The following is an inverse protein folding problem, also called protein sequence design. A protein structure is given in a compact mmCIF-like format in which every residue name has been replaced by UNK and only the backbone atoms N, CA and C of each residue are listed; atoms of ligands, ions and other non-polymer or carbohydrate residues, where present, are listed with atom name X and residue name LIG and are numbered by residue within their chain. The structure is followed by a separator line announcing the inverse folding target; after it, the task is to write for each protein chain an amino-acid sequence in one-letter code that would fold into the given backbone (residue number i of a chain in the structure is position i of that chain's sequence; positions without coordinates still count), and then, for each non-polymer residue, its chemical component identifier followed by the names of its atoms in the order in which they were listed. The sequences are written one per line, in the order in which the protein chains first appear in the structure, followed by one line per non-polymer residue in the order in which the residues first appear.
data_IF_832639555878
#
_entry.id   IF_832639555878
#
_cell.length_a   1.000
_cell.length_b   1.000
_cell.length_c   1.000
_cell.angle_alpha   90.00
_cell.angle_beta   90.00
_cell.angle_gamma   90.00
#
_symmetry.space_group_name_H-M   'P 1'
#
loop_
_entity.id
_entity.type
_entity.pdbx_description
1 polymer ?
#
# COMPACT_ATOMS: atom_id res chain seq x y z
N UNK A 1 16.45 -21.50 20.93
CA UNK A 1 15.42 -21.10 20.31
C UNK A 1 14.76 -22.31 19.99
N UNK A 2 14.72 -23.54 19.75
CA UNK A 2 14.45 -24.93 19.91
C UNK A 2 13.21 -25.11 21.13
N UNK A 3 13.35 -24.69 21.79
CA UNK A 3 12.44 -24.64 22.98
C UNK A 3 11.10 -23.54 22.83
N UNK A 4 11.53 -22.36 22.44
CA UNK A 4 10.76 -21.16 22.50
C UNK A 4 9.85 -21.28 21.51
N UNK A 5 10.32 -21.48 20.43
CA UNK A 5 9.65 -22.07 19.07
C UNK A 5 8.58 -22.98 19.26
N UNK A 6 8.71 -24.17 20.39
CA UNK A 6 7.96 -24.96 20.46
C UNK A 6 6.83 -24.76 21.46
N UNK A 7 7.15 -24.39 22.72
CA UNK A 7 6.10 -23.69 23.30
C UNK A 7 5.12 -22.05 22.81
N UNK A 8 5.97 -21.63 21.95
CA UNK A 8 5.02 -20.90 21.20
C UNK A 8 4.16 -21.24 20.31
N UNK A 9 4.43 -22.26 19.32
CA UNK A 9 3.38 -23.76 18.64
C UNK A 9 2.17 -24.14 19.62
N UNK A 10 2.63 -24.34 20.69
CA UNK A 10 1.32 -25.17 21.88
C UNK A 10 0.49 -23.69 22.08
N UNK A 11 1.04 -22.78 22.44
CA UNK A 11 -0.02 -21.77 23.12
C UNK A 11 -0.63 -21.21 21.85
N UNK A 12 -0.15 -21.36 20.93
CA UNK A 12 -0.94 -20.38 19.19
C UNK A 12 -1.64 -21.64 19.17
N UNK A 13 -1.72 -23.05 18.74
CA UNK A 13 -2.72 -24.47 18.42
C UNK A 13 -3.27 -24.21 19.71
N UNK A 14 -3.66 -24.37 20.92
CA UNK A 14 -4.24 -24.58 22.00
C UNK A 14 -5.54 -23.25 22.30
N UNK A 15 -4.69 -21.56 21.87
CA UNK A 15 -5.63 -20.94 22.23
C UNK A 15 -6.52 -20.66 20.48
N UNK A 16 -5.96 -21.14 19.43
CA UNK A 16 -6.92 -21.29 18.08
C UNK A 16 -7.25 -22.40 18.14
N UNK A 17 -7.18 -23.33 19.05
CA UNK A 17 -8.39 -24.68 19.27
C UNK A 17 -9.83 -23.82 19.95
N UNK A 18 -9.24 -23.45 21.10
CA UNK A 18 -10.42 -23.04 22.00
C UNK A 18 -11.12 -21.64 21.18
N UNK A 19 -10.60 -20.65 19.87
CA UNK A 19 -11.54 -20.21 19.01
C UNK A 19 -12.22 -20.95 18.16
N UNK A 20 -12.27 -22.13 17.96
CA UNK A 20 -13.03 -23.06 17.18
C UNK A 20 -13.88 -23.35 17.75
N UNK A 21 -14.42 -22.85 19.24
CA UNK A 21 -15.59 -23.46 19.83
C UNK A 21 -15.52 -21.77 21.01
N UNK A 22 -15.84 -20.70 20.73
CA UNK A 22 -15.28 -20.01 21.29
C UNK A 22 -16.26 -18.94 22.20
N UNK A 23 -15.96 -18.78 23.64
CA UNK A 23 -16.92 -18.28 24.91
C UNK A 23 -17.75 -16.93 24.49
N UNK A 24 -18.94 -17.47 24.81
CA UNK A 24 -19.96 -16.70 24.65
C UNK A 24 -19.89 -15.20 24.80
N UNK A 25 -19.09 -14.67 25.86
CA UNK A 25 -18.80 -13.54 26.55
C UNK A 25 -17.59 -12.58 25.79
N UNK A 26 -17.87 -11.42 25.46
CA UNK A 26 -17.26 -10.41 25.07
C UNK A 26 -15.58 -10.76 25.88
N UNK A 27 -15.93 -10.70 27.66
CA UNK A 27 -15.37 -10.41 28.18
C UNK A 27 -14.02 -11.98 28.34
N UNK A 28 -14.52 -12.78 27.88
CA UNK A 28 -13.69 -13.75 27.97
C UNK A 28 -12.98 -14.08 26.28
N UNK A 29 -13.99 -13.75 25.60
CA UNK A 29 -13.40 -13.66 24.12
C UNK A 29 -12.12 -12.60 23.64
N UNK A 30 -12.32 -11.61 24.42
CA UNK A 30 -11.29 -10.54 23.85
C UNK A 30 -10.08 -10.72 24.67
N UNK A 31 -10.14 -11.38 25.64
CA UNK A 31 -8.56 -11.85 26.14
C UNK A 31 -7.97 -12.94 25.46
N UNK A 32 -8.82 -14.34 24.78
CA UNK A 32 -8.56 -15.03 24.25
C UNK A 32 -7.93 -15.00 22.46
N UNK A 33 -8.69 -13.31 22.02
CA UNK A 33 -8.11 -13.24 21.00
C UNK A 33 -6.73 -12.23 21.02
N UNK A 34 -6.51 -11.42 22.35
CA UNK A 34 -5.22 -11.00 22.58
C UNK A 34 -4.05 -11.91 22.62
N UNK A 35 -4.54 -13.20 23.10
CA UNK A 35 -3.28 -14.25 23.68
C UNK A 35 -3.18 -14.23 22.03
N UNK A 36 -4.17 -15.43 21.20
CA UNK A 36 -3.66 -15.51 19.82
C UNK A 36 -2.96 -14.43 19.14
N UNK A 37 -3.84 -13.16 19.07
CA UNK A 37 -2.51 -12.21 18.51
C UNK A 37 -0.80 -11.61 18.95
N UNK A 38 -1.11 -12.23 19.99
CA UNK A 38 0.31 -12.22 20.73
C UNK A 38 0.93 -13.05 19.94
N UNK A 39 0.59 -14.46 20.03
CA UNK A 39 1.23 -15.65 19.61
C UNK A 39 1.67 -15.10 18.01
N UNK A 40 0.44 -14.97 17.59
CA UNK A 40 0.96 -14.75 15.88
C UNK A 40 1.74 -13.59 15.62
N UNK A 41 1.78 -12.89 16.41
CA UNK A 41 2.94 -11.51 16.53
C UNK A 41 4.71 -11.58 15.89
N UNK A 42 4.59 -12.88 17.07
CA UNK A 42 6.06 -13.56 17.11
C UNK A 42 6.29 -14.17 15.59
N UNK A 43 5.38 -15.10 15.06
CA UNK A 43 5.62 -16.02 14.03
C UNK A 43 6.00 -15.32 13.27
N UNK A 44 7.54 -15.66 12.46
CA UNK A 44 7.82 -14.73 11.28
C UNK A 44 7.04 -15.20 9.99
N UNK A 45 7.43 -14.47 8.38
CA UNK A 45 6.77 -15.39 7.99
C UNK A 45 7.53 -16.51 7.10
N UNK A 46 6.70 -17.53 6.39
CA UNK A 46 6.60 -18.47 6.06
C UNK A 46 7.34 -19.59 6.84
N UNK A 47 6.34 -19.80 7.94
CA UNK A 47 7.07 -20.65 9.29
C UNK A 47 6.87 -22.29 8.92
N UNK A 48 7.58 -22.86 9.89
CA UNK A 48 7.61 -24.20 9.28
C UNK A 48 6.73 -25.44 9.46
N UNK A 49 6.54 -26.11 9.43
CA UNK A 49 5.41 -27.00 9.03
C UNK A 49 4.80 -27.55 10.83
N UNK A 50 5.88 -27.39 12.05
CA UNK A 50 4.51 -28.03 13.04
C UNK A 50 4.74 -26.32 13.10
N UNK A 51 4.68 -25.09 13.06
CA UNK A 51 4.49 -23.48 13.15
C UNK A 51 2.87 -23.57 12.06
N UNK A 52 3.16 -24.13 11.22
CA UNK A 52 1.71 -24.07 10.40
C UNK A 52 0.64 -24.97 10.42
N UNK A 53 0.77 -26.11 11.24
CA UNK A 53 -0.11 -26.64 11.89
C UNK A 53 -0.51 -26.05 13.23
N UNK A 54 0.00 -25.64 14.33
CA UNK A 54 -0.07 -24.68 15.21
C UNK A 54 -1.39 -23.48 14.87
N UNK A 55 -0.83 -23.00 14.03
CA UNK A 55 -1.45 -21.61 13.20
C UNK A 55 -3.33 -22.16 12.48
N UNK A 56 -3.19 -23.56 11.57
CA UNK A 56 -4.44 -24.08 11.49
C UNK A 56 -5.86 -23.40 11.99
N UNK A 57 -5.53 -23.82 13.54
CA UNK A 57 -6.62 -24.11 14.06
C UNK A 57 -7.57 -22.03 14.32
N UNK A 58 -6.61 -21.10 14.69
CA UNK A 58 -7.03 -19.57 14.44
C UNK A 58 -7.24 -19.59 12.95
N UNK A 59 -6.55 -19.78 11.74
CA UNK A 59 -6.85 -19.46 10.18
C UNK A 59 -8.31 -19.92 10.04
N UNK A 60 -8.66 -20.92 10.72
CA UNK A 60 -10.06 -21.68 10.27
C UNK A 60 -11.28 -20.53 10.79
N UNK A 61 -10.53 -20.47 12.58
CA UNK A 61 -11.85 -19.91 13.38
C UNK A 61 -12.07 -18.59 13.17
N UNK A 62 -10.98 -17.96 12.92
CA UNK A 62 -11.38 -16.44 12.80
C UNK A 62 -12.09 -15.82 11.76
N UNK A 63 -12.31 -17.25 10.41
CA UNK A 63 -13.32 -16.51 9.24
C UNK A 63 -14.69 -17.20 9.44
N UNK A 64 -14.96 -18.00 10.90
CA UNK A 64 -16.24 -18.11 11.38
C UNK A 64 -17.32 -16.91 10.92
N UNK A 65 -18.09 -17.41 10.92
CA UNK A 65 -19.16 -16.31 10.66
C UNK A 65 -19.55 -15.47 12.49
N UNK A 66 -19.32 -16.12 13.69
CA UNK A 66 -19.71 -16.56 14.78
C UNK A 66 -18.23 -15.02 15.18
N UNK A 67 -17.19 -15.35 14.70
CA UNK A 67 -16.18 -13.93 15.11
C UNK A 67 -16.04 -13.40 13.99
N UNK A 68 -16.37 -13.30 12.46
CA UNK A 68 -15.96 -12.77 11.51
C UNK A 68 -17.07 -11.64 11.57
N UNK A 69 -18.61 -11.26 11.98
CA UNK A 69 -19.21 -11.15 11.99
C UNK A 69 -19.94 -10.39 13.17
N UNK A 70 -19.24 -10.55 13.99
CA UNK A 70 -19.31 -10.35 15.85
C UNK A 70 -20.16 -8.66 15.41
N UNK A 71 -21.13 -8.43 16.48
CA UNK A 71 -21.73 -7.39 17.11
C UNK A 71 -20.47 -6.35 17.46
N UNK A 72 -20.32 -6.72 18.72
CA UNK A 72 -18.95 -5.90 18.93
C UNK A 72 -17.79 -5.56 18.36
N UNK A 73 -17.81 -4.24 18.31
CA UNK A 73 -16.95 -3.32 17.77
C UNK A 73 -15.34 -3.60 18.07
N UNK A 74 -15.14 -3.68 19.44
CA UNK A 74 -13.73 -4.31 19.83
C UNK A 74 -13.42 -5.90 19.50
N UNK A 75 -14.43 -6.65 19.46
CA UNK A 75 -13.91 -8.03 18.82
C UNK A 75 -13.75 -7.96 17.74
N UNK A 76 -14.65 -7.45 16.62
CA UNK A 76 -14.26 -6.84 14.94
C UNK A 76 -12.85 -6.83 15.15
N UNK A 77 -12.05 -6.24 15.46
CA UNK A 77 -11.26 -5.06 15.47
C UNK A 77 -9.91 -6.03 16.19
N UNK A 78 -10.62 -6.96 16.85
CA UNK A 78 -8.97 -8.50 17.37
C UNK A 78 -9.17 -8.99 16.78
N UNK A 79 -10.37 -9.40 15.92
CA UNK A 79 -10.35 -10.63 15.09
C UNK A 79 -9.87 -10.35 13.35
N UNK A 80 -10.16 -8.34 13.27
CA UNK A 80 -9.33 -8.17 12.09
C UNK A 80 -7.55 -7.84 12.33
N UNK A 81 -6.90 -7.89 13.57
CA UNK A 81 -5.81 -8.08 13.90
C UNK A 81 -4.93 -9.39 13.54
N UNK A 82 -5.63 -10.09 14.51
CA UNK A 82 -5.44 -11.33 14.60
C UNK A 82 -5.46 -12.33 12.81
N UNK A 83 -6.13 -11.67 11.73
CA UNK A 83 -5.95 -11.80 10.50
C UNK A 83 -5.12 -11.13 9.76
N UNK A 84 -4.69 -10.09 9.84
CA UNK A 84 -3.81 -9.09 9.73
C UNK A 84 -2.17 -9.69 9.63
N UNK A 85 -2.37 -10.33 10.83
CA UNK A 85 -0.94 -10.86 11.12
C UNK A 85 -0.98 -12.71 10.36
N UNK A 86 -1.91 -12.84 10.88
CA UNK A 86 -2.14 -14.69 9.48
C UNK A 86 -1.51 -13.91 8.09
N UNK A 87 -2.24 -13.09 7.67
CA UNK A 87 -1.83 -12.56 6.07
C UNK A 87 -0.34 -11.86 6.11
N UNK A 88 0.19 -11.65 7.29
CA UNK A 88 1.83 -11.56 7.18
C UNK A 88 2.37 -12.61 7.01
N UNK A 89 1.68 -13.63 7.89
CA UNK A 89 2.84 -14.34 8.06
C UNK A 89 2.40 -15.53 7.29
N UNK A 90 1.59 -15.78 6.40
CA UNK A 90 1.30 -16.62 5.24
C UNK A 90 1.93 -16.24 3.56
N UNK A 91 2.09 -14.60 3.51
CA UNK A 91 2.83 -13.69 2.62
C UNK A 91 3.71 -14.47 2.18
N UNK A 92 4.12 -14.26 0.31
CA UNK A 92 3.21 -14.20 -0.45
C UNK A 92 1.91 -14.63 -0.44
N UNK A 93 1.72 -15.99 -0.37
CA UNK A 93 0.49 -16.38 -0.17
C UNK A 93 -0.51 -16.16 0.74
N UNK A 94 -1.91 -15.92 -0.25
CA UNK A 94 -2.90 -15.63 0.30
C UNK A 94 -3.30 -16.37 1.08
N UNK A 95 -4.19 -16.57 2.19
CA UNK A 95 -4.49 -17.42 3.19
C UNK A 95 -5.68 -17.93 3.01
N UNK A 96 -6.35 -17.16 2.76
CA UNK A 96 -7.50 -17.85 2.15
C UNK A 96 -7.80 -17.57 0.30
N UNK A 97 -9.12 -17.62 0.08
CA UNK A 97 -9.38 -17.48 -1.95
C UNK A 97 -10.11 -16.34 -1.51
N UNK A 98 -10.06 -15.99 -2.95
CA UNK A 98 -9.95 -14.55 -3.94
C UNK A 98 -11.58 -13.91 -3.05
N UNK A 99 -12.60 -14.78 -3.40
CA UNK A 99 -13.77 -14.10 -2.40
C UNK A 99 -13.49 -14.12 -1.00
N UNK A 100 -13.09 -14.95 -0.15
CA UNK A 100 -12.65 -14.98 1.19
C UNK A 100 -11.98 -13.44 1.47
N UNK A 101 -11.01 -13.05 0.97
CA UNK A 101 -9.92 -12.21 0.82
C UNK A 101 -10.86 -11.02 0.40
N UNK A 102 -11.85 -10.82 -0.44
CA UNK A 102 -12.43 -9.62 -0.49
C UNK A 102 -13.43 -9.30 0.94
N UNK A 103 -14.01 -9.99 1.81
CA UNK A 103 -14.46 -9.58 2.13
C UNK A 103 -13.84 -9.32 3.83
N UNK A 104 -12.60 -10.36 4.10
CA UNK A 104 -11.27 -9.77 4.68
C UNK A 104 -10.97 -8.20 4.91
N UNK A 105 -10.54 -8.04 3.50
CA UNK A 105 -10.34 -6.69 3.13
C UNK A 105 -11.41 -5.64 3.74
N UNK A 106 -12.81 -6.34 3.66
CA UNK A 106 -13.78 -5.35 4.28
C UNK A 106 -13.84 -5.53 5.47
N UNK A 107 -13.14 -6.09 6.48
CA UNK A 107 -12.86 -6.49 7.30
C UNK A 107 -11.89 -5.07 8.33
N UNK A 108 -10.80 -5.33 7.44
CA UNK A 108 -9.59 -4.82 7.59
C UNK A 108 -9.89 -3.22 7.42
N UNK A 109 -10.21 -2.79 6.54
CA UNK A 109 -10.93 -1.30 6.00
C UNK A 109 -11.44 -0.76 6.95
N UNK A 110 -12.58 -1.01 7.37
CA UNK A 110 -13.67 -0.91 8.03
C UNK A 110 -12.62 -0.65 9.59
N UNK A 111 -11.60 -1.14 10.26
CA UNK A 111 -10.95 -0.87 11.08
C UNK A 111 -10.36 0.36 11.68
N UNK A 112 -10.51 1.03 10.42
CA UNK A 112 -9.69 2.17 9.74
C UNK A 112 -10.46 3.41 9.94
N UNK A 113 -11.91 3.06 9.88
CA UNK A 113 -12.98 4.69 10.43
C UNK A 113 -12.73 5.22 11.56
N UNK A 114 -12.57 4.37 12.43
CA UNK A 114 -12.30 5.01 13.92
C UNK A 114 -10.97 4.94 14.19
N UNK A 115 -10.20 5.23 13.52
CA UNK A 115 -8.34 5.34 13.74
C UNK A 115 -8.26 6.80 14.75
N UNK A 116 -9.22 8.25 14.49
CA UNK A 116 -8.97 9.03 15.49
C UNK A 116 -9.42 8.56 16.84
N UNK A 117 -10.16 8.07 17.14
CA UNK A 117 -10.51 8.07 18.57
C UNK A 117 -8.90 7.36 19.26
N UNK A 118 -8.33 7.69 19.50
CA UNK A 118 -7.26 7.03 20.53
C UNK A 118 -7.17 6.62 22.00
N UNK A 119 -8.29 7.11 22.42
CA UNK A 119 -8.75 6.69 23.85
C UNK A 119 -9.71 5.36 23.44
N UNK A 120 -10.08 4.85 22.47
CA UNK A 120 -10.95 3.73 22.17
C UNK A 120 -10.14 2.64 22.34
N UNK A 121 -10.59 1.48 23.34
CA UNK A 121 -9.94 -0.06 23.65
C UNK A 121 -9.00 -0.74 22.53
N UNK A 122 -9.47 -0.51 21.27
CA UNK A 122 -9.30 -0.87 19.80
C UNK A 122 -7.86 -0.57 19.13
N UNK A 123 -7.82 1.31 19.49
CA UNK A 123 -6.95 2.05 18.94
C UNK A 123 -5.50 1.18 18.60
N UNK A 124 -5.08 0.26 19.82
CA UNK A 124 -3.55 -0.04 19.82
C UNK A 124 -3.12 -1.28 18.42
N UNK A 125 -5.08 -1.58 18.41
CA UNK A 125 -5.12 -2.84 17.66
C UNK A 125 -5.08 -2.36 15.65
N UNK A 126 -5.99 -1.27 15.74
CA UNK A 126 -6.00 -0.47 14.91
C UNK A 126 -4.80 0.08 14.06
N UNK A 127 -4.11 0.67 14.43
CA UNK A 127 -2.78 1.04 14.81
C UNK A 127 -1.76 -0.21 14.36
N UNK A 128 -2.17 -1.63 14.52
CA UNK A 128 -1.26 -2.44 14.36
C UNK A 128 -1.25 -3.35 12.70
N UNK A 129 -2.64 -3.32 12.82
CA UNK A 129 -3.41 -3.73 11.18
C UNK A 129 -2.75 -2.80 10.07
N UNK A 130 -2.69 -1.81 10.36
CA UNK A 130 -2.62 -0.44 9.41
C UNK A 130 -0.88 -0.41 9.60
N UNK A 131 -0.22 -0.51 9.95
CA UNK A 131 1.54 -0.88 10.32
C UNK A 131 1.41 -2.37 9.63
N UNK A 132 0.93 -3.66 10.00
CA UNK A 132 0.83 -4.65 8.60
C UNK A 132 0.39 -4.62 7.42
N UNK A 133 -0.90 -4.20 7.15
CA UNK A 133 -0.89 -3.51 5.84
C UNK A 133 -0.15 -2.95 4.95
N UNK A 134 0.59 -2.12 5.54
CA UNK A 134 1.89 -0.76 5.03
C UNK A 134 3.33 -2.01 4.49
N UNK A 135 3.49 -2.79 5.92
CA UNK A 135 4.66 -3.88 6.04
C UNK A 135 4.53 -4.94 4.72
N UNK A 136 3.45 -5.62 4.72
CA UNK A 136 3.44 -6.51 3.31
C UNK A 136 2.50 -5.94 2.03
N UNK A 137 2.48 -5.02 1.63
CA UNK A 137 2.10 -4.31 0.95
C UNK A 137 0.73 -4.97 0.46
N UNK A 138 -0.26 -5.41 1.53
CA UNK A 138 -1.69 -5.78 1.39
C UNK A 138 -2.51 -5.17 0.15
N UNK A 139 -2.45 -4.24 0.00
CA UNK A 139 -3.35 -2.84 -0.54
C UNK A 139 -2.85 -3.42 -2.23
N UNK A 140 -1.45 -3.81 -1.94
CA UNK A 140 -1.67 -4.48 -3.82
C UNK A 140 -2.20 -6.04 -4.31
N UNK A 141 -2.49 -6.50 -3.05
CA UNK A 141 -3.66 -7.46 -3.19
C UNK A 141 -5.01 -7.29 -3.33
N UNK A 142 -5.32 -5.81 -2.94
CA UNK A 142 -6.43 -5.53 -3.45
C UNK A 142 -6.63 -4.98 -4.55
N UNK A 143 -5.53 -4.46 -5.33
CA UNK A 143 -5.85 -4.25 -6.71
C UNK A 143 -5.79 -5.29 -7.75
N UNK A 144 -5.11 -6.32 -7.13
CA UNK A 144 -5.42 -7.71 -7.80
C UNK A 144 -6.45 -8.23 -7.64
N UNK A 145 -7.44 -8.10 -6.77
CA UNK A 145 -8.49 -8.58 -6.39
C UNK A 145 -9.40 -7.55 -7.40
N UNK A 146 -9.61 -6.47 -7.71
CA UNK A 146 -10.32 -5.48 -8.07
C UNK A 146 -11.13 -4.85 -7.05
N UNK A 147 -10.25 -4.80 -5.89
CA UNK A 147 -11.55 -4.08 -4.77
C UNK A 147 -11.31 -2.46 -4.94
N UNK A 148 -11.49 -2.41 -6.27
CA UNK A 148 -11.35 -0.39 -6.37
C UNK A 148 -12.43 0.63 -5.22
N UNK A 149 -13.81 0.15 -5.04
CA UNK A 149 -14.69 0.76 -4.30
C UNK A 149 -14.33 0.99 -2.77
N UNK A 150 -13.45 -0.34 -2.27
CA UNK A 150 -13.39 -0.71 -0.64
C UNK A 150 -11.83 0.28 -0.59
N UNK A 151 -10.93 0.17 -1.92
CA UNK A 151 -10.17 0.97 -2.09
C UNK A 151 -9.83 2.56 -1.89
N UNK A 152 -10.60 2.75 -2.14
CA UNK A 152 -11.39 4.64 -2.00
C UNK A 152 -12.00 4.62 -1.02
N UNK A 153 -12.69 4.26 -0.34
CA UNK A 153 -13.09 3.65 0.77
C UNK A 153 -11.80 4.31 2.17
N UNK A 154 -11.01 3.18 2.08
CA UNK A 154 -10.02 3.32 2.97
C UNK A 154 -9.11 4.42 2.65
N UNK A 155 -9.17 4.84 1.47
CA UNK A 155 -8.16 6.68 0.99
C UNK A 155 -8.71 7.51 2.22
N UNK A 156 -10.70 7.13 1.79
CA UNK A 156 -11.34 8.54 2.62
C UNK A 156 -11.43 7.83 4.60
N UNK A 157 -11.03 6.78 4.92
CA UNK A 157 -10.93 6.36 6.17
C UNK A 157 -9.45 7.38 6.77
N UNK A 158 -8.58 7.18 5.66
CA UNK A 158 -7.35 7.71 6.41
C UNK A 158 -7.19 9.12 6.18
N UNK A 159 -7.77 9.62 5.00
CA UNK A 159 -7.92 11.41 5.32
C UNK A 159 -8.69 11.86 6.43
N UNK A 160 -10.37 11.12 6.93
CA UNK A 160 -10.83 11.42 7.66
C UNK A 160 -10.71 11.15 9.21
N UNK A 161 -9.70 10.29 9.21
CA UNK A 161 -9.05 9.54 10.37
C UNK A 161 -7.93 10.76 11.10
N UNK A 162 -7.02 10.75 10.23
CA UNK A 162 -5.49 11.47 10.97
C UNK A 162 -5.91 12.46 11.68
N UNK A 163 -4.98 12.81 12.90
CA UNK A 163 -4.99 13.57 13.64
C UNK A 163 -3.28 13.99 13.73
N UNK A 164 -3.04 15.14 14.41
CA UNK A 164 -1.84 15.87 14.62
C UNK A 164 -1.13 14.90 16.49
N UNK A 165 -2.06 14.46 16.40
CA UNK A 165 -1.49 13.36 18.04
C UNK A 165 -1.32 11.84 17.51
N UNK A 166 -1.59 11.50 16.50
CA UNK A 166 -1.07 10.39 15.66
C UNK A 166 0.30 10.67 16.20
N UNK A 167 1.20 9.20 16.50
CA UNK A 167 2.53 9.26 16.49
C UNK A 167 2.92 8.84 14.64
N UNK A 168 4.05 9.49 14.54
CA UNK A 168 5.04 9.25 13.15
C UNK A 168 4.56 7.82 12.70
N UNK A 169 4.70 6.79 12.88
CA UNK A 169 4.17 5.49 12.10
C UNK A 169 2.99 5.64 11.65
N UNK A 170 2.22 5.87 12.43
CA UNK A 170 0.43 5.77 11.92
C UNK A 170 0.82 6.60 10.97
N UNK A 171 0.96 7.76 10.30
CA UNK A 171 0.90 8.96 9.30
C UNK A 171 1.82 8.28 7.92
N UNK A 172 3.29 7.89 8.15
CA UNK A 172 3.93 6.97 7.51
C UNK A 172 3.12 5.80 7.09
N UNK A 173 2.51 4.90 7.75
CA UNK A 173 1.48 3.79 7.02
C UNK A 173 0.88 3.90 6.44
N UNK A 174 -0.26 4.99 6.59
CA UNK A 174 -1.25 5.88 5.40
C UNK A 174 -0.68 6.05 4.64
N UNK A 175 0.65 7.26 4.36
CA UNK A 175 1.51 7.51 3.32
C UNK A 175 1.95 6.36 2.69
N UNK A 176 2.49 5.58 2.76
CA UNK A 176 2.83 4.29 2.34
C UNK A 176 2.21 3.52 1.66
N UNK A 177 0.42 3.20 1.91
CA UNK A 177 -0.10 1.99 1.64
C UNK A 177 -1.12 2.86 0.47
N UNK A 178 -1.26 4.79 0.42
CA UNK A 178 -1.75 5.51 -0.61
C UNK A 178 -1.01 5.10 -1.59
N UNK A 179 0.01 5.47 -1.51
CA UNK A 179 1.47 5.76 -2.56
C UNK A 179 1.52 4.48 -3.24
N UNK A 180 1.63 3.30 -2.23
CA UNK A 180 1.44 2.30 -3.50
C UNK A 180 0.36 2.02 -3.96
N UNK A 181 -0.86 1.90 -3.75
CA UNK A 181 -1.76 1.93 -4.17
C UNK A 181 -1.73 2.33 -5.99
N UNK A 182 -1.30 3.65 -5.45
CA UNK A 182 -1.23 4.56 -6.64
C UNK A 182 -0.34 4.09 -7.28
N UNK A 183 1.25 4.07 -7.63
CA UNK A 183 2.28 3.18 -7.61
C UNK A 183 2.41 2.18 -8.36
N UNK A 184 1.52 0.98 -7.67
CA UNK A 184 0.87 -0.40 -8.62
C UNK A 184 -0.17 -0.10 -9.19
N UNK A 185 -1.20 0.53 -9.36
CA UNK A 185 -2.06 0.25 -9.94
C UNK A 185 -1.92 0.43 -12.09
N UNK A 186 -2.40 -0.22 -12.44
CA UNK A 186 -2.14 -0.02 -14.03
C UNK A 186 -3.01 1.16 -14.93
N UNK A 187 -4.18 1.76 -14.48
CA UNK A 187 -5.06 2.44 -14.74
C UNK A 187 -5.36 3.35 -13.32
N UNK A 188 -5.66 4.77 -13.63
CA UNK A 188 -6.09 5.64 -12.09
C UNK A 188 -6.85 6.39 -12.14
N UNK A 189 -8.22 5.88 -11.64
CA UNK A 189 -9.22 6.17 -12.20
C UNK A 189 -9.85 8.11 -11.52
N UNK A 190 -10.55 8.48 -11.96
CA UNK A 190 -10.84 9.90 -11.25
C UNK A 190 -11.33 9.95 -9.80
N UNK A 191 -12.00 9.29 -9.71
CA UNK A 191 -12.73 8.62 -8.46
C UNK A 191 -11.32 8.05 -7.32
N UNK A 192 -11.13 7.02 -7.67
CA UNK A 192 -9.21 6.67 -6.92
C UNK A 192 -8.86 8.43 -6.35
N UNK A 193 -8.66 9.06 -7.29
CA UNK A 193 -7.75 10.40 -7.07
C UNK A 193 -8.57 11.51 -6.28
N UNK A 194 -10.15 11.42 -6.32
CA UNK A 194 -11.20 12.37 -5.53
C UNK A 194 -10.37 12.54 -4.34
N UNK A 195 -11.08 11.83 -3.24
CA UNK A 195 -10.42 11.84 -1.68
C UNK A 195 -8.96 13.07 -1.45
N UNK A 196 -7.98 12.44 -2.52
CA UNK A 196 -6.41 13.24 -2.43
C UNK A 196 -6.76 14.50 -2.93
N UNK A 197 -7.56 14.53 -4.01
CA UNK A 197 -8.06 16.81 -4.70
C UNK A 197 -8.62 17.06 -3.88
N UNK A 198 -9.83 15.93 -2.96
CA UNK A 198 -10.61 17.19 -1.89
C UNK A 198 -9.89 17.81 -0.78
N UNK A 199 -8.88 16.72 -0.45
CA UNK A 199 -7.81 17.14 0.70
C UNK A 199 -7.02 18.25 0.34
N UNK A 200 -6.81 18.25 -0.65
CA UNK A 200 -5.97 19.80 -1.43
C UNK A 200 -7.00 20.57 -2.15
N UNK A 201 -8.06 21.02 -1.68
CA UNK A 201 -8.24 21.84 -2.11
C UNK A 201 -8.12 23.42 -1.28
N UNK A 202 -8.33 24.00 -1.63
CA UNK A 202 -7.57 25.60 -0.90
C UNK A 202 -8.97 25.87 -0.06
N UNK A 203 -9.98 25.95 -0.26
CA UNK A 203 -11.03 26.77 0.07
C UNK A 203 -11.66 26.03 1.24
N UNK A 204 -11.63 25.02 1.07
CA UNK A 204 -12.28 23.93 2.06
C UNK A 204 -11.33 24.11 3.78
N UNK A 205 -12.40 24.98 4.43
CA UNK A 205 -11.80 24.51 5.80
C UNK A 205 -11.91 23.74 7.00
N UNK A 206 -12.93 22.75 6.04
CA UNK A 206 -13.49 21.55 6.87
C UNK A 206 -11.98 20.18 7.13
N UNK A 207 -11.22 20.70 5.86
CA UNK A 207 -10.17 19.63 5.79
C UNK A 207 -9.10 20.01 6.61
N UNK A 208 -8.92 18.70 7.71
CA UNK A 208 -7.42 19.28 8.75
C UNK A 208 -6.05 19.40 7.95
N UNK A 209 -5.36 20.25 8.85
CA UNK A 209 -3.81 20.46 8.00
C UNK A 209 -3.08 19.37 7.62
N UNK A 210 -3.19 18.53 8.75
CA UNK A 210 -2.57 16.77 8.98
C UNK A 210 -3.12 15.87 7.62
N UNK A 211 -4.47 16.20 7.38
CA UNK A 211 -4.97 15.50 6.23
C UNK A 211 -4.81 15.95 5.07
N UNK A 212 -4.74 17.11 4.88
CA UNK A 212 -3.58 18.08 3.43
C UNK A 212 -2.39 17.49 3.28
N UNK A 213 -1.68 17.99 4.53
CA UNK A 213 -0.51 17.18 4.52
C UNK A 213 -0.25 15.45 3.50
N UNK A 214 -1.41 14.96 4.39
CA UNK A 214 -1.40 13.68 3.93
C UNK A 214 -0.90 13.55 2.22
N UNK A 215 -2.37 13.91 2.21
CA UNK A 215 -2.62 13.72 0.77
C UNK A 215 -1.52 14.70 -0.21
N UNK A 216 -0.95 15.82 0.24
CA UNK A 216 0.25 16.47 -0.41
C UNK A 216 1.44 15.43 -0.73
N UNK A 217 1.42 15.01 0.08
CA UNK A 217 2.81 14.07 0.47
C UNK A 217 2.67 12.59 -0.27
N UNK A 218 1.41 12.31 -0.50
CA UNK A 218 1.27 11.27 -1.41
C UNK A 218 1.51 11.48 -2.70
N UNK A 219 0.51 12.96 -3.44
CA UNK A 219 0.36 13.42 -4.53
C UNK A 219 2.05 13.68 -4.90
N UNK A 220 2.70 13.86 -3.90
CA UNK A 220 3.83 14.53 -4.30
C UNK A 220 5.29 13.14 -4.43
N UNK A 221 4.81 12.09 -3.67
CA UNK A 221 5.70 10.89 -3.78
C UNK A 221 4.83 10.09 -4.85
N UNK A 222 3.92 10.37 -5.88
CA UNK A 222 3.51 9.58 -7.07
C UNK A 222 3.80 10.59 -8.57
N UNK A 223 4.31 11.92 -8.34
CA UNK A 223 4.23 12.61 -8.72
C UNK A 223 4.59 12.62 -10.52
N UNK A 224 5.57 11.32 -10.69
CA UNK A 224 6.17 11.11 -12.07
C UNK A 224 4.54 10.30 -13.10
N UNK A 225 4.13 9.07 -11.95
CA UNK A 225 3.40 8.74 -12.48
C UNK A 225 1.26 9.02 -12.56
N UNK A 226 1.38 10.42 -11.62
CA UNK A 226 -0.04 11.17 -11.81
C UNK A 226 0.05 12.26 -12.69
N UNK A 227 1.13 12.80 -12.89
CA UNK A 227 1.19 13.83 -14.06
C UNK A 227 0.13 13.95 -14.94
N UNK A 228 0.04 12.43 -16.04
CA UNK A 228 -1.50 12.28 -16.87
C UNK A 228 -2.59 12.27 -16.19
N UNK A 229 -3.15 11.49 -15.16
CA UNK A 229 -3.90 11.29 -14.64
C UNK A 229 -4.62 12.46 -14.32
N UNK A 230 -3.89 13.33 -13.27
CA UNK A 230 -4.42 14.61 -12.47
C UNK A 230 -4.53 15.61 -13.20
N UNK A 231 -3.79 15.74 -14.58
CA UNK A 231 -4.34 16.53 -15.56
C UNK A 231 -5.63 16.41 -16.28
N UNK A 232 -6.21 15.04 -16.33
CA UNK A 232 -7.41 14.55 -16.97
C UNK A 232 -8.14 15.07 -15.80
N UNK A 233 -8.07 14.43 -14.65
CA UNK A 233 -9.13 14.47 -13.42
C UNK A 233 -9.84 15.65 -13.12
N UNK A 234 -8.79 16.69 -12.81
CA UNK A 234 -8.57 18.36 -12.76
C UNK A 234 -9.55 18.97 -14.27
N UNK A 235 -9.29 18.62 -15.28
CA UNK A 235 -10.17 18.84 -16.32
C UNK A 235 -11.75 18.31 -16.27
N UNK A 236 -11.67 17.07 -15.81
CA UNK A 236 -13.33 16.59 -15.97
C UNK A 236 -13.82 17.00 -14.89
N UNK A 237 -13.53 17.82 -13.37
CA UNK A 237 -14.00 18.03 -12.56
C UNK A 237 -14.09 19.49 -12.94
N UNK A 238 -13.64 20.04 -13.51
CA UNK A 238 -13.82 21.87 -14.27
C UNK A 238 -13.44 22.92 -13.04
N UNK A 239 -13.02 22.61 -12.36
CA UNK A 239 -11.95 23.48 -10.94
C UNK A 239 -10.80 23.78 -11.70
N UNK A 240 -10.50 24.76 -10.93
CA UNK A 240 -9.02 25.75 -11.39
C UNK A 240 -8.06 25.35 -10.96
N UNK A 241 -6.86 24.36 -11.51
CA UNK A 241 -5.59 24.21 -10.79
C UNK A 241 -5.19 25.07 -9.52
N UNK A 242 -5.58 26.30 -9.87
CA UNK A 242 -4.75 27.40 -8.78
C UNK A 242 -6.02 27.11 -7.58
N UNK A 243 -7.36 26.63 -7.58
CA UNK A 243 -8.12 26.29 -6.58
C UNK A 243 -7.23 24.89 -5.57
N UNK A 244 -6.45 24.33 -5.88
CA UNK A 244 -5.65 23.41 -5.05
C UNK A 244 -4.49 24.16 -4.89
N UNK A 245 -4.15 23.12 -3.67
CA UNK A 245 -2.47 23.67 -3.26
C UNK A 245 -1.99 23.12 -4.24
N UNK A 246 -0.45 23.57 -4.44
CA UNK A 246 0.70 24.46 -5.17
C UNK A 246 0.94 23.03 -5.73
N UNK A 247 1.10 21.99 -5.29
CA UNK A 247 1.47 20.40 -5.11
C UNK A 247 0.66 19.84 -6.56
N UNK A 248 -0.38 20.13 -6.62
CA UNK A 248 -0.99 19.94 -8.22
C UNK A 248 -0.47 20.87 -9.51
N UNK A 249 -0.22 22.33 -8.99
CA UNK A 249 -0.30 22.91 -10.44
C UNK A 249 1.04 22.04 -10.73
N UNK A 250 1.95 21.57 -9.65
CA UNK A 250 3.76 21.74 -9.75
C UNK A 250 3.69 20.48 -10.25
N UNK A 251 2.81 19.52 -10.41
CA UNK A 251 3.02 17.95 -10.77
C UNK A 251 2.17 17.75 -12.73
N UNK A 252 1.57 18.85 -12.60
CA UNK A 252 0.93 19.24 -14.01
C UNK A 252 1.73 19.60 -14.92
N UNK A 253 2.42 20.61 -14.36
CA UNK A 253 3.47 21.71 -15.22
C UNK A 253 4.90 21.18 -15.12
N UNK A 254 5.43 20.17 -14.34
CA UNK A 254 6.43 19.84 -14.70
C UNK A 254 6.71 19.40 -15.93
N UNK A 255 7.47 20.24 -16.66
CA UNK A 255 7.98 20.11 -18.61
C UNK A 255 8.89 18.65 -18.25
N UNK A 256 8.60 17.90 -18.88
CA UNK A 256 9.22 16.57 -19.34
C UNK A 256 10.74 17.17 -20.06
N UNK A 257 12.49 17.66 -18.75
CA UNK A 257 12.94 17.84 -19.51
C UNK A 257 13.84 16.40 -20.07
N UNK A 258 13.16 15.86 -21.54
CA UNK A 258 13.63 14.84 -22.09
C UNK A 258 13.07 15.27 -23.35
N UNK A 259 13.02 16.05 -24.05
CA UNK A 259 13.31 16.40 -25.60
C UNK A 259 14.90 17.06 -25.69
N UNK A 260 15.13 15.97 -26.70
CA UNK A 260 16.37 15.50 -26.77
C UNK A 260 16.45 16.80 -28.08
N UNK A 261 16.76 17.87 -28.34
CA UNK A 261 17.32 19.09 -29.45
C UNK A 261 16.86 18.36 -30.86
N UNK A 262 16.25 18.96 -31.21
CA UNK A 262 15.71 18.98 -33.06
C UNK A 262 17.08 20.03 -33.58
N UNK A 263 18.01 19.67 -34.23
CA UNK A 263 18.46 20.46 -34.47
C UNK A 263 18.04 20.82 -35.94
N UNK A 264 17.35 21.96 -36.21
CA UNK A 264 17.28 22.28 -37.32
C UNK A 264 18.12 23.59 -38.27
N UNK A 265 18.89 22.99 -38.69
CA UNK A 265 19.46 24.00 -39.83
C UNK A 265 19.40 23.60 -41.43
N UNK A 266 18.38 23.94 -41.79
CA UNK A 266 18.82 24.57 -43.26
C UNK A 266 19.67 25.13 -43.96
N UNK A 267 20.30 25.24 -45.15
CA UNK A 267 20.43 26.12 -46.50
C UNK A 267 21.86 26.65 -46.24
N UNK A 268 22.77 26.21 -46.95
CA UNK A 268 22.93 26.57 -48.31
C UNK A 268 24.18 25.84 -49.18
N UNK A 269 23.69 25.80 -50.66
CA UNK A 269 24.06 24.63 -51.41
C UNK A 269 25.61 25.30 -51.84
N UNK A 270 26.15 24.37 -52.82
CA UNK A 270 27.90 24.32 -53.44
C UNK A 270 28.43 25.31 -54.24
N UNK A 271 29.71 24.73 -54.36
CA UNK A 271 30.15 24.61 -56.24
C UNK A 271 31.47 24.13 -55.67
N UNK A 272 32.20 23.55 -56.56
CA UNK A 272 33.34 22.97 -57.38
C UNK A 272 34.94 22.75 -56.54
N UNK A 273 35.96 22.29 -56.89
CA UNK A 273 36.11 21.51 -57.94
C UNK A 273 37.64 20.58 -57.70
N UNK A 274 37.92 19.44 -58.69
CA UNK A 274 38.97 19.19 -59.02
C UNK A 274 40.16 18.71 -57.86
N UNK A 275 40.65 17.67 -57.40
CA UNK A 275 41.91 17.02 -58.01
C UNK A 275 42.32 15.64 -57.22
N UNK A 276 42.48 14.54 -58.40
CA UNK A 276 42.57 13.61 -57.56
C UNK A 276 44.39 13.07 -58.52
N UNK A 277 44.80 12.00 -58.52
CA UNK A 277 45.66 11.49 -57.42
C UNK A 277 46.97 11.49 -57.51
N UNK A 278 47.85 10.46 -56.85
CA UNK A 278 49.00 9.66 -57.12
C UNK A 278 49.46 8.95 -55.36
N UNK A 279 48.90 7.46 -55.42
CA UNK A 279 49.94 6.53 -55.05
C UNK A 279 51.30 6.75 -54.34
N UNK A 280 52.00 6.09 -53.52
CA UNK A 280 52.56 4.68 -53.21
C UNK A 280 52.40 4.06 -51.59
N UNK A 281 51.70 3.16 -50.66
CA UNK A 281 52.59 1.82 -51.11
C UNK A 281 53.41 1.56 -49.58
N UNK A 282 53.47 0.45 -48.72
CA UNK A 282 53.67 -0.18 -47.61
C UNK A 282 53.45 -0.01 -46.71
N UNK A 283 53.44 -1.30 -45.57
CA UNK A 283 53.14 -2.69 -45.27
C UNK A 283 52.86 -2.63 -43.70
N UNK A 284 52.84 -3.94 -43.59
CA UNK A 284 52.74 -4.89 -42.51
C UNK A 284 51.39 -4.12 -41.26
N UNK A 285 51.46 -6.05 -40.96
CA UNK A 285 50.83 -6.74 -40.30
C UNK A 285 50.86 -6.57 -38.85
N UNK A 286 49.73 -6.89 -38.27
CA UNK A 286 49.75 -7.79 -37.12
C UNK A 286 48.88 -7.85 -35.65
N UNK A 287 47.34 -8.92 -35.95
CA UNK A 287 47.09 -9.77 -35.56
C UNK A 287 46.90 -9.34 -33.86
N UNK A 288 44.90 -10.02 -34.10
CA UNK A 288 44.47 -10.67 -33.26
C UNK A 288 44.31 -10.55 -31.40
N UNK A 289 42.86 -10.63 -31.12
CA UNK A 289 42.41 -11.34 -30.40
C UNK A 289 41.49 -10.54 -28.72
N UNK A 290 40.54 -10.62 -28.60
CA UNK A 290 39.55 -11.38 -27.71
C UNK A 290 40.03 -10.50 -26.07
N UNK A 291 38.94 -10.55 -25.23
CA UNK A 291 38.24 -10.98 -24.18
C UNK A 291 37.30 -9.45 -23.59
N UNK A 292 36.30 -9.54 -23.35
CA UNK A 292 35.26 -9.77 -22.78
C UNK A 292 35.60 -9.97 -20.97
N UNK A 293 35.07 -9.04 -20.17
CA UNK A 293 34.51 -9.15 -19.18
C UNK A 293 33.24 -8.48 -19.02
#
# INVERSE_FOLDING_TARGET
MASSDTELAEQLKEAGNMLMSPPPSVDELLPLLDQVENCLSRVEQSPNTPMQDAISPSLKALVTEQLFRHQDADVKAAVASCISEITRITAPEAPYDDDKMKEVFQLIVSSFENLFDSTNRSYSKRTSILETVAKVRSCVVMLDLECDALIIEMFQHFLKSIRDYHPENVFQSMETIMTLVLEESEDISTELLSPLLASVKKDDEEVLPVARKLAEKVLESCATKLKPYLTQAVNKLGISFDDYSEVVSSICHQESSDAVEQNDATANEPVADDAKPAEEALDEKTQACFFEN
#
